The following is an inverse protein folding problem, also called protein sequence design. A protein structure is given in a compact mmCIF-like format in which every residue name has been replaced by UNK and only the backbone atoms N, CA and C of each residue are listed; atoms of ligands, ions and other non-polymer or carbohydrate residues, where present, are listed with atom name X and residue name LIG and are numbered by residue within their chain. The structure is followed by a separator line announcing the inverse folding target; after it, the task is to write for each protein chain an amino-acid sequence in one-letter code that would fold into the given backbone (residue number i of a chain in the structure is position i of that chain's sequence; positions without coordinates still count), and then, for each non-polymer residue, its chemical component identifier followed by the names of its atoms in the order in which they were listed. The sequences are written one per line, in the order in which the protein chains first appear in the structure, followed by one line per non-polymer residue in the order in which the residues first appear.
data_IF_703665736205
#
_entry.id   IF_703665736205
#
_cell.length_a   1.000
_cell.length_b   1.000
_cell.length_c   1.000
_cell.angle_alpha   90.00
_cell.angle_beta   90.00
_cell.angle_gamma   90.00
#
_symmetry.space_group_name_H-M   'P 1'
#
loop_
_entity.id
_entity.type
_entity.pdbx_description
1 polymer ?
#
# COMPACT_ATOMS: atom_id res chain seq x y z
N UNK A 1 19.71 -12.43 -32.23
CA UNK A 1 19.71 -13.30 -31.14
C UNK A 1 18.90 -14.47 -31.71
N UNK A 2 18.31 -15.62 -33.19
CA UNK A 2 17.87 -16.28 -33.49
C UNK A 2 16.96 -17.70 -31.54
N UNK A 3 16.06 -17.88 -31.68
CA UNK A 3 15.48 -18.82 -30.41
C UNK A 3 16.36 -20.16 -31.04
N UNK A 4 17.04 -20.92 -29.99
CA UNK A 4 17.16 -22.06 -30.48
C UNK A 4 16.55 -23.42 -30.55
N UNK A 5 15.29 -23.10 -29.56
CA UNK A 5 14.61 -24.31 -29.44
C UNK A 5 12.98 -23.37 -29.44
N UNK A 6 12.08 -24.49 -28.59
CA UNK A 6 10.81 -23.86 -28.60
C UNK A 6 10.86 -23.02 -27.23
N UNK A 7 11.55 -22.05 -26.91
CA UNK A 7 11.57 -20.98 -26.00
C UNK A 7 10.68 -19.89 -25.96
N UNK A 8 10.17 -19.36 -24.97
CA UNK A 8 9.24 -18.11 -24.73
C UNK A 8 9.52 -16.89 -25.53
N UNK A 9 8.48 -16.19 -26.53
CA UNK A 9 9.01 -15.17 -27.15
C UNK A 9 8.80 -14.08 -26.50
N UNK A 10 10.05 -14.08 -26.30
CA UNK A 10 10.17 -12.15 -25.25
C UNK A 10 10.11 -11.15 -25.92
N UNK A 11 9.12 -10.61 -25.42
CA UNK A 11 9.12 -8.87 -26.08
C UNK A 11 9.99 -7.88 -25.02
N UNK A 12 11.00 -8.15 -25.00
CA UNK A 12 12.30 -7.10 -24.11
C UNK A 12 12.03 -5.46 -24.59
N UNK A 13 11.71 -4.92 -23.70
CA UNK A 13 11.52 -3.47 -23.47
C UNK A 13 12.29 -2.45 -23.59
N UNK A 14 13.50 -2.83 -24.15
CA UNK A 14 14.86 -2.36 -24.59
C UNK A 14 15.24 -1.49 -25.72
N UNK A 15 14.44 -1.27 -26.83
CA UNK A 15 14.42 -0.68 -27.48
C UNK A 15 14.59 1.01 -27.79
N UNK A 16 14.80 1.39 -26.85
CA UNK A 16 14.80 2.99 -26.42
C UNK A 16 16.50 3.41 -25.84
N UNK A 17 16.59 4.21 -25.95
CA UNK A 17 18.42 4.80 -25.20
C UNK A 17 18.01 4.73 -23.68
N UNK A 18 18.23 3.37 -23.38
CA UNK A 18 17.84 3.53 -21.89
C UNK A 18 18.73 3.23 -21.05
N UNK A 19 20.17 3.27 -21.64
CA UNK A 19 21.49 3.55 -20.99
C UNK A 19 21.61 4.93 -20.36
N UNK A 20 20.80 5.98 -21.11
CA UNK A 20 20.54 7.38 -20.96
C UNK A 20 19.69 7.30 -19.38
N UNK A 21 18.77 6.47 -19.11
CA UNK A 21 18.08 6.69 -18.00
C UNK A 21 18.43 5.15 -16.56
N UNK A 22 19.75 5.23 -16.43
CA UNK A 22 19.65 3.92 -15.56
C UNK A 22 19.77 4.53 -14.34
N UNK A 23 18.43 4.27 -13.09
CA UNK A 23 18.26 5.06 -11.80
C UNK A 23 19.88 3.85 -11.38
N UNK A 24 20.62 4.52 -10.41
CA UNK A 24 21.60 3.12 -9.69
C UNK A 24 21.03 3.90 -8.27
N UNK A 25 21.97 2.78 -7.81
CA UNK A 25 21.36 3.08 -5.97
C UNK A 25 22.95 3.03 -4.86
N UNK A 26 23.99 3.51 -5.96
CA UNK A 26 24.92 3.75 -5.02
C UNK A 26 24.93 4.87 -3.77
N UNK A 27 23.97 5.65 -3.93
CA UNK A 27 23.50 6.67 -2.75
C UNK A 27 22.46 6.63 -1.75
N UNK A 28 22.28 4.57 -1.72
CA UNK A 28 21.44 4.07 -0.53
C UNK A 28 22.31 4.60 0.47
N UNK A 29 23.32 4.41 1.34
CA UNK A 29 24.05 4.26 2.21
C UNK A 29 23.88 5.83 2.68
N UNK A 30 23.69 6.90 2.13
CA UNK A 30 23.84 8.17 2.47
C UNK A 30 22.21 8.64 2.60
N UNK A 31 21.79 8.40 1.83
CA UNK A 31 20.05 8.15 2.14
C UNK A 31 19.70 7.62 3.67
N UNK A 32 20.18 6.75 4.27
CA UNK A 32 20.24 6.11 5.45
C UNK A 32 20.92 6.59 6.47
N UNK A 33 21.72 7.33 6.20
CA UNK A 33 22.31 8.23 7.60
C UNK A 33 21.29 9.65 7.55
N UNK A 34 21.14 9.95 6.17
CA UNK A 34 20.55 11.12 6.31
C UNK A 34 19.17 11.19 6.79
N UNK A 35 18.80 10.18 7.24
CA UNK A 35 17.23 9.66 7.78
C UNK A 35 17.44 9.67 9.53
N UNK A 36 18.70 9.98 9.93
CA UNK A 36 18.75 9.41 11.18
C UNK A 36 18.41 10.61 11.67
N UNK A 37 17.95 10.77 13.09
CA UNK A 37 16.98 11.23 13.83
C UNK A 37 18.12 12.51 15.06
N UNK A 38 19.10 12.85 14.89
CA UNK A 38 20.17 13.39 15.68
C UNK A 38 19.86 14.45 15.57
N UNK A 39 19.76 15.37 15.08
CA UNK A 39 19.49 16.75 14.67
C UNK A 39 18.45 17.48 14.88
N UNK A 40 17.50 17.80 15.67
CA UNK A 40 16.51 18.24 15.99
C UNK A 40 16.23 20.24 15.96
N UNK A 41 15.12 20.46 15.04
CA UNK A 41 14.53 21.80 14.54
C UNK A 41 13.96 22.27 14.82
N UNK A 42 13.77 23.50 14.82
CA UNK A 42 12.41 24.21 15.32
C UNK A 42 11.10 23.41 14.81
N UNK A 43 10.21 23.38 15.89
CA UNK A 43 9.00 22.43 15.35
C UNK A 43 9.37 21.17 16.39
N UNK A 44 9.67 20.88 16.72
CA UNK A 44 10.42 19.41 17.30
C UNK A 44 9.44 19.18 18.91
N UNK A 45 9.30 18.08 19.31
CA UNK A 45 8.40 18.33 20.37
C UNK A 45 9.56 18.47 21.75
N UNK A 46 8.70 18.87 22.82
CA UNK A 46 9.65 18.94 23.97
C UNK A 46 9.88 17.89 24.75
N UNK A 47 10.95 18.00 25.70
CA UNK A 47 11.91 16.63 25.86
C UNK A 47 11.22 15.92 26.92
N UNK A 48 9.92 16.22 27.56
CA UNK A 48 8.78 15.30 28.19
C UNK A 48 8.19 14.85 27.49
N UNK A 49 7.52 15.31 26.14
CA UNK A 49 6.86 13.93 25.41
C UNK A 49 7.53 13.14 24.41
N UNK A 50 9.07 13.69 24.32
CA UNK A 50 9.82 13.04 23.69
C UNK A 50 10.20 11.68 24.82
N UNK A 51 9.83 11.84 25.66
CA UNK A 51 10.40 10.51 26.63
C UNK A 51 9.40 9.68 26.95
N UNK A 52 7.73 9.99 26.65
CA UNK A 52 6.92 9.23 26.68
C UNK A 52 5.75 9.13 25.24
N UNK A 53 6.76 9.38 23.98
CA UNK A 53 7.10 9.00 22.78
C UNK A 53 6.88 7.51 22.67
N UNK A 54 6.00 6.89 22.62
CA UNK A 54 6.13 5.36 21.97
C UNK A 54 5.98 5.29 20.55
N UNK A 55 6.69 4.65 19.75
CA UNK A 55 6.08 4.38 18.59
C UNK A 55 4.55 3.16 18.50
N UNK A 56 3.68 3.92 17.71
CA UNK A 56 2.51 3.19 17.49
C UNK A 56 3.12 2.27 16.41
N UNK A 57 2.83 0.62 16.96
CA UNK A 57 3.25 -0.55 16.27
C UNK A 57 2.57 -0.07 14.68
N UNK A 58 2.05 -0.11 14.25
CA UNK A 58 0.67 -0.24 12.92
C UNK A 58 0.48 1.10 12.62
N UNK A 59 -0.44 0.72 11.46
CA UNK A 59 -1.30 2.19 11.28
C UNK A 59 -1.64 2.58 11.98
N UNK A 60 -1.67 3.94 12.17
CA UNK A 60 -2.37 5.09 12.92
C UNK A 60 -3.56 5.13 12.87
N UNK A 61 -4.54 5.09 13.57
CA UNK A 61 -6.21 5.12 13.39
C UNK A 61 -6.78 3.91 12.09
N UNK A 62 -5.96 2.75 12.11
CA UNK A 62 -6.51 1.81 11.00
C UNK A 62 -7.85 1.52 10.84
N UNK A 63 -8.34 2.47 9.56
CA UNK A 63 -9.70 2.35 8.55
C UNK A 63 -9.92 0.67 8.80
N UNK A 64 -11.14 0.32 9.74
CA UNK A 64 -11.82 -0.95 9.72
C UNK A 64 -12.63 -0.94 8.81
N UNK A 65 -13.13 -2.13 8.20
CA UNK A 65 -14.10 -2.32 7.02
C UNK A 65 -15.20 -2.79 8.35
N UNK A 66 -15.87 -1.72 9.16
CA UNK A 66 -17.26 -2.33 10.14
C UNK A 66 -18.52 -2.73 9.55
N UNK A 67 -18.70 -4.10 9.67
CA UNK A 67 -20.14 -4.67 8.87
C UNK A 67 -21.43 -4.26 10.76
N UNK A 68 -22.62 -3.41 10.17
CA UNK A 68 -23.14 -3.41 11.23
C UNK A 68 -24.35 -4.50 10.92
N UNK A 69 -24.05 -5.47 12.48
CA UNK A 69 -24.87 -6.40 12.11
C UNK A 69 -26.40 -6.54 12.36
N UNK A 70 -27.61 -6.31 11.68
CA UNK A 70 -28.64 -6.30 11.53
C UNK A 70 -29.37 -7.38 12.35
N UNK A 71 -30.52 -7.42 13.16
CA UNK A 71 -31.03 -7.92 13.63
C UNK A 71 -31.93 -8.75 13.32
N UNK A 72 -32.23 -9.96 13.88
CA UNK A 72 -33.21 -11.17 12.93
C UNK A 72 -34.67 -10.35 13.02
N UNK A 73 -35.13 -10.59 11.82
CA UNK A 73 -36.50 -9.96 11.70
C UNK A 73 -37.47 -10.67 10.84
N UNK A 74 -38.67 -10.89 10.91
CA UNK A 74 -39.53 -11.29 10.23
C UNK A 74 -39.66 -11.24 8.81
N UNK A 75 -39.41 -12.28 7.98
CA UNK A 75 -39.34 -11.76 6.37
C UNK A 75 -40.76 -11.28 6.01
N UNK A 76 -40.92 -10.13 4.91
CA UNK A 76 -42.14 -9.49 4.80
C UNK A 76 -42.66 -10.38 3.43
N UNK A 77 -44.06 -10.04 3.24
CA UNK A 77 -44.46 -10.58 1.89
C UNK A 77 -43.81 -10.39 0.83
N UNK A 78 -43.97 -8.76 0.99
CA UNK A 78 -43.09 -8.63 -0.44
C UNK A 78 -41.91 -8.85 -0.44
N UNK A 79 -40.97 -9.16 0.62
CA UNK A 79 -39.57 -9.96 0.21
C UNK A 79 -39.77 -11.45 -0.14
N UNK A 80 -40.66 -12.01 0.03
CA UNK A 80 -40.93 -13.28 -0.60
C UNK A 80 -41.33 -13.34 -2.17
N UNK A 81 -41.90 -12.20 -2.47
CA UNK A 81 -42.67 -12.12 -3.89
C UNK A 81 -41.77 -11.63 -4.70
N UNK A 82 -40.66 -10.78 -4.02
CA UNK A 82 -39.31 -10.22 -5.14
C UNK A 82 -38.49 -11.50 -5.81
N UNK A 83 -38.35 -11.27 -7.35
CA UNK A 83 -37.77 -12.24 -8.18
C UNK A 83 -36.38 -11.63 -8.28
N UNK A 84 -35.39 -11.90 -7.39
CA UNK A 84 -34.26 -10.71 -7.89
C UNK A 84 -33.19 -11.21 -8.64
N UNK A 85 -33.25 -12.58 -9.65
CA UNK A 85 -32.65 -12.80 -10.80
C UNK A 85 -33.56 -12.45 -11.88
N UNK A 86 -34.54 -12.08 -12.06
CA UNK A 86 -35.34 -11.75 -13.29
C UNK A 86 -35.19 -10.09 -13.25
N UNK A 87 -34.68 -9.11 -12.35
CA UNK A 87 -34.19 -7.91 -11.75
C UNK A 87 -33.03 -8.11 -12.29
N UNK A 88 -32.02 -8.34 -12.07
CA UNK A 88 -30.63 -8.36 -12.31
C UNK A 88 -29.92 -7.79 -13.91
#
# INVERSE_FOLDING_TARGET
MAPSRNDMILKPHFHKNWQRRVATWFNQPAHKIRRKTSAPKKGDSSAAKLKLATQLTGPVMPIRNIYKKEKARVITEEEKNFKAFASL
#
